data_IF_935688447097
#
_entry.id   IF_935688447097
#
_cell.length_a   1.000
_cell.length_b   1.000
_cell.length_c   1.000
_cell.angle_alpha   90.00
_cell.angle_beta   90.00
_cell.angle_gamma   90.00
#
_symmetry.space_group_name_H-M   'P 1'
#
loop_
_entity.id
_entity.type
_entity.pdbx_description
1 polymer ?
#
# COMPACT_ATOMS: atom_id res chain seq x y z
N UNK A 1 -25.64 6.08 20.57
CA UNK A 1 -24.30 6.13 20.52
C UNK A 1 -23.79 7.33 19.64
N UNK A 2 -23.54 8.43 20.66
CA UNK A 2 -22.78 9.49 20.08
C UNK A 2 -21.44 9.58 20.39
N UNK A 3 -20.79 10.14 19.76
CA UNK A 3 -19.35 10.47 20.24
C UNK A 3 -18.03 10.16 19.59
N UNK A 4 -18.31 8.84 18.64
CA UNK A 4 -17.05 7.98 17.69
C UNK A 4 -16.99 8.45 16.46
N UNK A 5 -15.81 8.84 16.33
CA UNK A 5 -15.52 8.99 14.96
C UNK A 5 -15.94 8.36 13.43
N UNK A 6 -16.48 8.67 12.77
CA UNK A 6 -16.99 7.91 11.36
C UNK A 6 -15.91 7.81 10.20
N UNK A 7 -16.02 6.98 9.58
CA UNK A 7 -15.30 6.88 8.45
C UNK A 7 -16.11 6.63 7.25
N UNK A 8 -15.71 7.73 6.40
CA UNK A 8 -16.92 8.08 5.26
C UNK A 8 -15.53 7.55 4.04
N UNK A 9 -15.60 6.67 3.14
CA UNK A 9 -14.95 6.25 1.66
C UNK A 9 -14.62 7.94 1.23
N UNK A 10 -13.01 7.84 0.98
CA UNK A 10 -12.34 8.69 0.28
C UNK A 10 -12.31 8.91 -1.01
N UNK A 11 -10.89 7.47 -1.09
CA UNK A 11 -10.40 7.34 -2.64
C UNK A 11 -10.16 5.74 -2.51
N UNK A 12 -9.70 5.54 -3.56
CA UNK A 12 -8.85 4.00 -3.87
C UNK A 12 -7.65 4.13 -4.25
N UNK A 13 -7.06 3.53 -3.84
CA UNK A 13 -5.35 3.40 -4.44
C UNK A 13 -4.99 2.12 -5.16
N UNK A 14 -4.99 1.93 -6.58
CA UNK A 14 -4.16 1.04 -7.12
C UNK A 14 -3.04 1.03 -7.55
N UNK A 15 -2.21 -0.07 -7.26
CA UNK A 15 -0.97 0.50 -7.18
C UNK A 15 -0.33 -0.88 -8.12
N UNK A 16 0.49 -0.55 -8.67
CA UNK A 16 0.81 -1.90 -9.94
C UNK A 16 2.63 -1.91 -9.31
N UNK A 17 2.58 -3.01 -9.40
CA UNK A 17 3.87 -4.04 -8.58
C UNK A 17 4.95 -4.43 -9.62
N UNK A 18 6.11 -4.07 -9.18
CA UNK A 18 7.21 -5.50 -9.89
C UNK A 18 7.29 -6.41 -9.33
N UNK A 19 8.81 -7.35 -9.67
CA UNK A 19 9.18 -8.71 -8.76
C UNK A 19 10.01 -8.04 -7.68
N UNK A 20 9.61 -8.32 -6.80
CA UNK A 20 10.77 -7.97 -5.33
C UNK A 20 12.08 -8.17 -5.51
N UNK A 21 12.75 -6.83 -4.69
CA UNK A 21 14.27 -6.98 -4.62
C UNK A 21 14.40 -7.43 -2.98
N UNK A 22 14.43 -9.05 -3.15
CA UNK A 22 15.20 -9.75 -1.50
C UNK A 22 16.56 -8.60 -1.00
N UNK A 23 16.79 -8.07 -0.11
CA UNK A 23 17.94 -6.99 0.28
C UNK A 23 18.44 -8.49 2.02
N UNK A 24 17.21 -8.81 2.44
CA UNK A 24 18.01 -10.02 3.87
C UNK A 24 17.82 -9.27 4.96
N UNK A 25 18.41 -10.24 5.87
CA UNK A 25 18.43 -9.98 7.12
C UNK A 25 19.80 -9.88 7.63
N UNK A 26 20.34 -8.49 8.00
CA UNK A 26 21.69 -8.53 9.02
C UNK A 26 22.03 -9.04 10.32
N UNK A 27 20.74 -8.90 11.10
CA UNK A 27 21.00 -9.31 12.69
C UNK A 27 19.80 -9.50 13.50
N UNK A 28 18.33 -9.18 12.62
CA UNK A 28 17.11 -9.12 13.19
C UNK A 28 16.53 -10.22 12.84
N UNK A 29 17.05 -11.39 12.18
CA UNK A 29 16.34 -12.04 11.78
C UNK A 29 14.91 -11.58 10.83
N UNK A 30 14.39 -10.80 10.56
CA UNK A 30 13.63 -9.70 10.32
C UNK A 30 14.16 -9.11 8.66
N UNK A 31 13.70 -10.07 7.74
CA UNK A 31 14.56 -10.07 6.36
C UNK A 31 13.30 -8.64 5.92
N UNK A 32 14.37 -7.57 5.04
CA UNK A 32 13.73 -6.70 4.26
C UNK A 32 13.28 -7.01 2.80
N UNK A 33 12.53 -6.54 2.25
CA UNK A 33 12.04 -6.95 0.92
C UNK A 33 11.96 -5.59 0.38
N UNK A 34 11.94 -4.91 -1.28
CA UNK A 34 11.42 -3.76 -1.50
C UNK A 34 10.62 -4.70 -2.67
N UNK A 35 9.68 -3.57 -2.73
CA UNK A 35 8.76 -3.89 -3.84
C UNK A 35 8.29 -2.34 -4.72
N UNK A 36 8.96 -2.46 -5.63
CA UNK A 36 9.12 -1.42 -6.90
C UNK A 36 7.15 -1.08 -7.22
N UNK A 37 6.81 0.38 -6.82
CA UNK A 37 5.69 0.65 -7.10
C UNK A 37 6.07 1.36 -8.60
N UNK A 38 5.53 0.59 -9.69
CA UNK A 38 5.97 0.97 -11.01
C UNK A 38 4.64 1.47 -11.32
N UNK A 39 3.60 1.95 -11.25
CA UNK A 39 2.36 2.21 -11.42
C UNK A 39 1.38 2.69 -11.06
N UNK A 40 -0.06 3.11 -10.98
CA UNK A 40 -1.40 3.00 -10.48
C UNK A 40 -1.70 4.50 -10.27
N UNK A 41 -3.13 4.54 -9.88
CA UNK A 41 -3.99 5.33 -9.59
C UNK A 41 -4.14 5.90 -8.24
N UNK A 42 -5.04 7.29 -8.22
CA UNK A 42 -5.84 7.04 -6.92
C UNK A 42 -6.90 8.06 -7.49
N UNK A 43 -7.70 7.65 -6.71
CA UNK A 43 -9.16 7.77 -7.74
C UNK A 43 -10.59 7.98 -6.40
N UNK A 44 -10.77 9.43 -6.37
CA UNK A 44 -11.86 9.27 -5.20
C UNK A 44 -13.18 9.14 -5.72
N UNK A 45 -13.54 8.60 -4.40
CA UNK A 45 -14.48 8.01 -4.26
C UNK A 45 -16.19 8.97 -4.51
N UNK A 46 -16.93 8.40 -5.59
CA UNK A 46 -18.07 9.77 -5.37
C UNK A 46 -19.01 10.48 -4.79
N UNK A 47 -18.68 11.66 -4.62
CA UNK A 47 -18.90 12.58 -3.50
C UNK A 47 -18.50 12.41 -2.26
N UNK A 48 -17.02 12.45 -2.11
CA UNK A 48 -15.95 12.99 -1.43
C UNK A 48 -15.49 14.40 -2.43
N UNK A 49 -14.91 15.34 -1.21
CA UNK A 49 -14.16 16.65 -1.78
C UNK A 49 -12.99 16.89 -0.41
N UNK A 50 -11.57 16.78 -0.90
CA UNK A 50 -11.48 17.41 -2.67
C UNK A 50 -11.38 16.19 -3.52
N UNK A 51 -11.68 16.02 -4.13
CA UNK A 51 -12.10 14.89 -6.04
C UNK A 51 -10.34 14.77 -5.91
N UNK A 52 -9.62 13.79 -6.15
CA UNK A 52 -8.51 13.56 -6.24
C UNK A 52 -8.35 12.38 -7.36
N UNK A 53 -7.73 12.89 -8.53
CA UNK A 53 -7.53 11.67 -9.65
C UNK A 53 -6.32 12.16 -10.09
N UNK A 54 -5.22 11.06 -9.53
CA UNK A 54 -3.78 11.21 -9.76
C UNK A 54 -3.55 9.87 -10.22
N UNK A 55 -2.51 9.72 -10.92
CA UNK A 55 -1.37 8.99 -11.28
C UNK A 55 0.00 8.73 -10.42
N UNK A 56 0.40 7.53 -10.43
CA UNK A 56 2.29 7.67 -9.89
C UNK A 56 2.91 8.04 -10.99
N UNK A 57 3.46 8.80 -10.45
CA UNK A 57 4.92 9.45 -11.00
C UNK A 57 5.87 9.15 -10.89
N UNK A 58 6.71 8.24 -11.90
CA UNK A 58 8.08 7.54 -11.63
C UNK A 58 7.70 5.75 -11.04
N UNK A 59 8.70 5.89 -9.88
CA UNK A 59 8.80 4.42 -9.46
C UNK A 59 8.48 5.03 -7.97
N UNK A 60 7.65 4.51 -7.46
CA UNK A 60 7.55 4.46 -5.80
C UNK A 60 8.37 2.44 -5.29
N UNK A 61 8.35 2.76 -3.49
CA UNK A 61 8.77 1.43 -3.53
C UNK A 61 8.04 1.54 -2.04
N UNK A 62 7.82 0.02 -1.96
CA UNK A 62 7.42 -0.60 -0.58
C UNK A 62 8.46 -1.39 0.44
N UNK A 63 8.86 -0.74 1.52
CA UNK A 63 10.03 -1.56 2.39
C UNK A 63 9.33 -2.47 3.11
N UNK A 64 9.21 -3.27 2.83
CA UNK A 64 8.24 -4.53 3.87
C UNK A 64 9.40 -5.16 4.22
N UNK A 65 8.63 -5.78 5.33
CA UNK A 65 9.51 -6.09 6.77
C UNK A 65 8.45 -7.52 7.37
N UNK A 66 8.71 -8.74 7.31
CA UNK A 66 8.56 -9.95 8.51
C UNK A 66 8.51 -9.42 9.45
N UNK A 67 7.57 -10.04 10.15
CA UNK A 67 7.82 -9.71 11.35
C UNK A 67 8.48 -11.43 12.16
N UNK A 68 9.37 -11.47 13.51
CA UNK A 68 10.11 -12.76 13.44
C UNK A 68 9.37 -13.65 13.55
N UNK A 69 7.84 -13.52 14.25
CA UNK A 69 7.00 -15.15 13.64
C UNK A 69 6.64 -15.49 12.31
N UNK A 70 6.40 -14.80 11.57
CA UNK A 70 6.27 -14.41 10.13
C UNK A 70 4.54 -14.44 10.15
N UNK A 71 3.93 -14.09 10.85
CA UNK A 71 2.46 -14.14 11.30
C UNK A 71 1.84 -12.69 10.36
N UNK A 72 2.68 -11.50 10.41
CA UNK A 72 2.70 -10.37 9.65
C UNK A 72 3.80 -9.68 8.95
N UNK A 73 3.25 -9.16 8.67
CA UNK A 73 4.39 -8.13 7.79
C UNK A 73 3.95 -6.58 7.83
N UNK A 74 5.13 -5.90 7.87
CA UNK A 74 4.82 -4.39 7.87
C UNK A 74 5.04 -3.74 6.57
N UNK A 75 4.41 -2.89 6.30
CA UNK A 75 4.54 -1.81 5.39
C UNK A 75 4.75 -0.73 5.08
N UNK A 76 6.21 0.21 4.29
CA UNK A 76 6.14 1.09 4.63
C UNK A 76 6.62 1.50 2.64
N UNK A 77 5.51 2.14 2.13
CA UNK A 77 6.05 2.53 1.49
C UNK A 77 5.34 3.86 0.67
N UNK A 78 6.62 4.45 -0.49
CA UNK A 78 6.80 5.81 -0.44
C UNK A 78 6.63 5.82 -2.03
N UNK A 79 5.69 6.84 -2.69
CA UNK A 79 5.57 6.76 -4.16
C UNK A 79 5.32 8.73 -4.00
N UNK A 80 5.09 9.22 -5.24
CA UNK A 80 4.42 10.13 -5.72
C UNK A 80 3.95 9.60 -6.62
N UNK A 81 2.51 10.76 -6.57
CA UNK A 81 1.20 10.62 -7.71
C UNK A 81 1.35 12.22 -8.14
N UNK A 82 1.04 12.24 -9.22
CA UNK A 82 0.49 13.11 -10.10
C UNK A 82 -0.87 13.50 -10.30
N UNK A 83 -1.42 15.10 -10.36
CA UNK A 83 -2.90 15.22 -10.16
C UNK A 83 -3.02 15.28 -11.71
N UNK A 84 -4.42 15.17 -12.39
CA UNK A 84 -4.72 15.61 -13.84
C UNK A 84 -4.11 17.13 -13.92
N UNK A 85 -4.42 17.74 -12.74
CA UNK A 85 -3.83 19.45 -13.08
C UNK A 85 -2.60 19.87 -12.86
N UNK A 86 -1.88 19.02 -12.66
CA UNK A 86 -0.41 18.65 -12.33
C UNK A 86 0.46 18.81 -11.30
N UNK A 87 -0.66 18.98 -10.24
CA UNK A 87 0.12 18.77 -8.94
C UNK A 87 0.32 18.29 -8.27
N UNK A 88 1.65 17.77 -7.82
CA UNK A 88 2.53 16.52 -6.83
C UNK A 88 2.28 16.64 -5.85
N UNK A 89 1.77 15.11 -5.67
CA UNK A 89 1.14 14.91 -3.94
C UNK A 89 2.28 13.69 -3.24
N UNK A 90 3.05 13.90 -2.49
CA UNK A 90 4.11 12.74 -1.72
C UNK A 90 2.90 11.57 -1.30
N UNK A 91 3.23 10.40 -1.39
CA UNK A 91 2.23 9.47 -0.79
C UNK A 91 3.01 8.46 -0.08
N UNK A 92 2.54 8.47 1.18
CA UNK A 92 3.18 7.66 2.03
C UNK A 92 2.15 6.38 2.62
N UNK A 93 2.24 4.95 2.89
CA UNK A 93 1.22 4.53 3.73
C UNK A 93 2.22 3.25 4.10
N UNK A 94 1.64 3.41 5.55
CA UNK A 94 2.29 2.19 6.68
C UNK A 94 1.41 1.56 7.18
N UNK A 95 1.36 0.57 7.44
CA UNK A 95 0.41 -0.81 7.98
C UNK A 95 0.78 -2.50 8.22
N UNK A 96 -0.38 -2.68 8.54
CA UNK A 96 -0.01 -4.49 8.71
C UNK A 96 -0.65 -5.44 7.92
N UNK A 97 -0.21 -6.56 7.58
CA UNK A 97 -0.86 -7.44 6.99
C UNK A 97 -0.20 -8.66 7.62
N UNK A 98 -1.68 -9.30 7.31
CA UNK A 98 -1.50 -10.75 8.63
C UNK A 98 -1.25 -11.65 7.42
N UNK A 99 -0.27 -12.33 7.74
CA UNK A 99 0.25 -13.65 6.98
C UNK A 99 -0.57 -14.94 6.27
N UNK A 100 -1.82 -14.85 6.18
CA UNK A 100 -3.04 -15.44 5.70
C UNK A 100 -2.55 -16.78 4.55
N UNK A 101 -2.69 -17.84 3.97
CA UNK A 101 -3.00 -18.41 3.40
C UNK A 101 -2.88 -17.71 1.77
N UNK A 102 -4.02 -17.20 1.52
CA UNK A 102 -4.50 -16.09 0.50
C UNK A 102 -3.66 -15.60 0.24
N UNK A 103 -2.61 -14.46 1.31
CA UNK A 103 -1.64 -13.39 1.44
C UNK A 103 -1.10 -14.09 0.95
N UNK A 104 0.13 -15.01 1.08
CA UNK A 104 0.85 -15.89 1.03
C UNK A 104 0.45 -16.24 -0.81
N UNK A 105 -0.26 -16.85 -0.83
CA UNK A 105 -0.54 -17.29 -2.54
C UNK A 105 -0.71 -16.20 -3.23
N UNK A 106 -0.66 -14.58 -2.82
CA UNK A 106 -1.36 -13.74 -3.60
C UNK A 106 0.12 -12.57 -3.76
N UNK A 107 0.95 -13.24 -2.94
CA UNK A 107 2.34 -11.98 -2.64
C UNK A 107 3.35 -12.98 -3.51
N UNK A 108 2.99 -14.59 -3.64
CA UNK A 108 3.83 -14.92 -4.54
C UNK A 108 3.75 -15.04 -5.72
N UNK A 109 2.84 -15.03 -6.50
CA UNK A 109 2.11 -14.96 -7.71
C UNK A 109 1.46 -15.95 -7.71
N UNK A 110 1.10 -16.76 -7.11
CA UNK A 110 0.60 -17.95 -7.13
C UNK A 110 -1.23 -18.35 -7.15
N UNK A 111 -1.89 -16.88 -6.82
CA UNK A 111 -3.59 -16.65 -6.44
C UNK A 111 -3.94 -16.74 -8.00
N UNK A 112 -3.31 -16.17 -8.95
CA UNK A 112 -3.97 -15.77 -10.17
C UNK A 112 -4.87 -14.75 -10.13
N UNK A 113 -5.92 -14.17 -10.53
CA UNK A 113 -6.96 -13.07 -10.20
C UNK A 113 -7.55 -13.61 -8.95
N UNK A 114 -7.23 -14.10 -7.68
CA UNK A 114 -8.38 -14.22 -6.76
C UNK A 114 -7.66 -13.17 -5.89
N UNK A 115 -8.47 -12.82 -4.98
CA UNK A 115 -8.62 -11.85 -4.31
C UNK A 115 -8.84 -12.46 -3.10
N UNK A 116 -7.86 -11.64 -1.82
CA UNK A 116 -7.98 -12.17 -0.36
C UNK A 116 -9.05 -11.37 0.39
N UNK A 117 -9.63 -12.11 1.71
CA UNK A 117 -11.04 -11.41 2.08
C UNK A 117 -10.30 -10.10 2.91
N UNK A 118 -11.03 -9.32 3.00
CA UNK A 118 -11.05 -7.86 3.88
C UNK A 118 -10.66 -8.43 5.15
N UNK A 119 -9.65 -7.47 5.70
CA UNK A 119 -9.40 -7.18 7.05
C UNK A 119 -8.28 -8.16 7.49
N UNK A 120 -7.26 -8.98 5.80
CA UNK A 120 -5.89 -9.20 6.12
C UNK A 120 -4.65 -7.94 5.88
N UNK A 121 -5.06 -7.08 5.87
CA UNK A 121 -4.54 -5.57 5.88
C UNK A 121 -5.47 -4.82 6.66
N UNK A 122 -4.51 -3.78 6.98
CA UNK A 122 -5.14 -2.07 7.61
C UNK A 122 -3.91 -1.79 7.93
N UNK A 123 -4.04 -0.32 6.68
CA UNK A 123 -2.91 0.82 6.51
C UNK A 123 -3.54 2.30 7.14
N UNK A 124 -2.76 3.13 7.10
CA UNK A 124 -3.12 4.09 7.14
C UNK A 124 -1.69 5.23 6.05
N UNK A 125 -2.52 5.95 5.74
CA UNK A 125 -2.02 6.91 4.54
C UNK A 125 -1.70 8.10 5.25
N UNK A 126 -0.85 8.51 4.70
CA UNK A 126 -0.46 10.36 4.81
C UNK A 126 -0.02 11.10 3.37
N UNK A 127 -0.64 11.95 3.19
CA UNK A 127 -0.70 12.65 2.18
C UNK A 127 -0.25 13.90 2.45
N UNK A 128 1.49 14.28 1.61
CA UNK A 128 1.76 15.44 1.72
C UNK A 128 1.85 16.33 0.58
N UNK A 129 1.53 17.84 0.76
CA UNK A 129 1.51 18.28 -1.03
C UNK A 129 2.10 19.75 -0.32
N UNK A 130 2.87 20.34 -1.04
CA UNK A 130 3.85 21.55 -1.09
C UNK A 130 2.89 22.77 -1.71
#
# INVERSE_FOLDING_TARGET
>A
MAGFPTLKPAFTVRVSVDAPFPVGSHHRKTALVVVPMVGGTVISESGFTPALDAKFEGTGNDYIRNDPDGKRMRLNAHGVVKTHDDALIYLHYQGTVNMTEGVIKALSGQAGDAETPFGDSCTWYRLDEY
#
